data_IF_726720880939
#
_entry.id   IF_726720880939
#
_cell.length_a   1.000
_cell.length_b   1.000
_cell.length_c   1.000
_cell.angle_alpha   90.00
_cell.angle_beta   90.00
_cell.angle_gamma   90.00
#
_symmetry.space_group_name_H-M   'P 1'
#
loop_
_entity.id
_entity.type
_entity.pdbx_description
1 polymer ?
#
# COMPACT_ATOMS: atom_id res chain seq x y z
N UNK A 1 5.29 20.38 -0.95
CA UNK A 1 3.61 20.05 -1.55
C UNK A 1 4.33 19.54 -3.40
N UNK A 2 2.79 18.69 -3.77
CA UNK A 2 2.71 18.09 -4.65
C UNK A 2 1.52 16.99 -5.05
N UNK A 3 1.32 16.65 -5.83
CA UNK A 3 0.04 16.01 -6.99
C UNK A 3 -0.28 14.68 -5.72
N UNK A 4 -1.83 14.39 -5.49
CA UNK A 4 -1.67 13.29 -4.93
C UNK A 4 -2.96 12.36 -5.43
N UNK A 5 -3.06 10.86 -5.51
CA UNK A 5 -3.94 10.29 -5.72
C UNK A 5 -4.89 10.14 -4.64
N UNK A 6 -6.16 10.89 -4.38
CA UNK A 6 -6.90 10.25 -3.47
C UNK A 6 -7.67 8.92 -3.52
N UNK A 7 -8.49 8.59 -2.56
CA UNK A 7 -9.56 7.11 -2.64
C UNK A 7 -9.05 5.89 -3.11
N UNK A 8 -7.24 5.24 -3.30
CA UNK A 8 -7.05 4.48 -3.43
C UNK A 8 -6.87 3.37 -2.84
N UNK A 9 -8.09 2.47 -2.99
CA UNK A 9 -8.00 1.39 -2.19
C UNK A 9 -6.59 0.47 -2.21
N UNK A 10 -5.41 0.34 -1.12
CA UNK A 10 -4.22 -0.22 -1.31
C UNK A 10 -4.64 -1.65 -1.10
N UNK A 11 -4.27 -2.56 -1.83
CA UNK A 11 -4.21 -4.02 -1.54
C UNK A 11 -2.66 -4.16 -1.19
N UNK A 12 -2.60 -5.27 -0.11
CA UNK A 12 -1.63 -5.89 0.19
C UNK A 12 -1.82 -7.47 0.70
N UNK A 13 -0.52 -8.10 0.42
CA UNK A 13 -1.07 -9.56 0.99
C UNK A 13 0.52 -9.80 2.01
N UNK A 14 0.32 -10.36 3.01
CA UNK A 14 1.17 -10.87 3.89
C UNK A 14 1.99 -11.66 3.36
N UNK A 15 3.27 -11.56 3.33
CA UNK A 15 4.66 -12.84 2.33
C UNK A 15 4.63 -13.90 3.14
N UNK A 16 4.01 -14.09 4.21
CA UNK A 16 4.03 -15.68 4.87
C UNK A 16 2.47 -16.30 4.65
N UNK A 17 2.01 -15.88 5.33
CA UNK A 17 0.35 -16.44 5.80
C UNK A 17 -0.66 -16.19 4.44
N UNK A 18 -0.30 -15.34 3.91
CA UNK A 18 -1.10 -14.64 2.61
C UNK A 18 -2.43 -14.18 2.77
N UNK A 19 -2.29 -13.82 4.26
CA UNK A 19 -3.41 -12.93 4.60
C UNK A 19 -3.55 -11.82 3.95
N UNK A 20 -4.58 -11.08 3.40
CA UNK A 20 -4.97 -9.86 2.61
C UNK A 20 -5.30 -8.70 3.51
N UNK A 21 -4.56 -7.46 3.07
CA UNK A 21 -5.38 -6.14 3.78
C UNK A 21 -5.45 -5.57 2.94
N UNK A 22 -6.53 -4.44 3.02
CA UNK A 22 -7.33 -3.28 2.04
C UNK A 22 -7.25 -2.16 3.02
N UNK A 23 -6.91 -1.44 2.80
CA UNK A 23 -6.38 0.04 3.13
C UNK A 23 -6.37 1.36 2.15
N UNK A 24 -7.18 2.38 3.03
CA UNK A 24 -6.66 3.65 2.33
C UNK A 24 -5.76 4.58 2.73
N UNK A 25 -4.96 4.94 1.99
CA UNK A 25 -3.54 5.90 1.95
C UNK A 25 -3.71 7.18 1.12
N UNK A 26 -3.05 8.18 1.56
CA UNK A 26 -2.27 9.17 0.74
C UNK A 26 -1.41 8.62 0.13
N UNK A 27 -1.55 8.91 -1.52
CA UNK A 27 -0.78 8.48 -2.41
C UNK A 27 0.44 9.49 -3.09
N UNK A 28 1.20 10.33 -2.64
CA UNK A 28 2.26 11.30 -3.27
C UNK A 28 2.38 11.20 -4.97
N UNK A 29 2.29 11.78 -5.46
CA UNK A 29 2.90 11.22 -7.00
C UNK A 29 4.52 12.11 -7.16
N UNK A 30 5.35 11.12 -7.74
CA UNK A 30 6.60 11.27 -7.21
C UNK A 30 7.25 11.80 -8.89
N UNK A 31 6.58 10.84 -10.11
CA UNK A 31 6.96 10.88 -11.57
C UNK A 31 5.60 10.48 -12.03
N UNK A 32 6.04 9.71 -13.47
CA UNK A 32 5.70 9.18 -14.20
C UNK A 32 5.24 7.67 -13.84
N UNK A 33 6.16 7.13 -13.05
CA UNK A 33 6.01 5.66 -12.57
C UNK A 33 6.04 5.31 -11.21
N UNK A 34 6.15 6.16 -10.33
CA UNK A 34 6.56 6.25 -8.91
C UNK A 34 5.59 7.37 -7.88
N UNK A 35 5.36 6.23 -6.76
CA UNK A 35 4.53 7.28 -5.92
C UNK A 35 4.95 6.63 -4.64
N UNK A 36 4.83 7.95 -3.78
CA UNK A 36 5.12 7.70 -2.44
C UNK A 36 4.13 6.73 -1.59
N UNK A 37 4.35 6.49 -0.87
CA UNK A 37 3.16 5.68 0.21
C UNK A 37 3.50 5.64 1.57
N UNK A 38 2.87 6.40 2.40
CA UNK A 38 3.16 6.52 3.95
C UNK A 38 2.20 5.85 4.40
N UNK A 39 2.53 4.75 5.22
CA UNK A 39 2.19 3.96 6.64
C UNK A 39 2.40 4.43 7.90
N UNK A 40 1.04 4.38 8.93
CA UNK A 40 1.35 4.36 9.87
C UNK A 40 1.78 3.34 10.15
N UNK A 41 2.62 3.15 11.47
CA UNK A 41 3.11 2.40 12.22
C UNK A 41 2.44 0.84 12.56
N UNK A 42 1.05 1.51 13.24
CA UNK A 42 0.46 0.42 13.91
C UNK A 42 -0.52 0.04 12.53
N UNK A 43 -0.50 0.22 10.90
CA UNK A 43 -1.52 -0.56 10.05
C UNK A 43 -0.43 -1.63 9.69
N UNK A 44 -2.13 -2.77 9.22
CA UNK A 44 -1.42 -4.11 8.82
C UNK A 44 -0.58 -4.26 8.22
N UNK A 45 -0.81 -3.39 6.81
CA UNK A 45 0.22 -2.88 5.57
C UNK A 45 1.53 -2.90 6.26
N UNK A 46 1.68 -1.68 7.34
CA UNK A 46 3.35 -1.45 7.66
C UNK A 46 3.87 -2.44 8.26
N UNK A 47 3.45 -3.86 9.01
CA UNK A 47 3.39 -5.23 9.68
C UNK A 47 4.04 -6.29 8.31
N UNK A 48 2.78 -6.25 7.04
CA UNK A 48 2.95 -6.66 5.93
C UNK A 48 4.65 -6.30 5.06
N UNK A 49 4.85 -5.22 5.34
CA UNK A 49 5.95 -4.73 4.65
C UNK A 49 7.28 -4.72 5.87
N UNK A 50 7.58 -5.31 6.95
CA UNK A 50 8.39 -5.28 7.73
C UNK A 50 8.60 -6.91 7.54
N UNK A 51 7.58 -7.79 7.59
CA UNK A 51 8.34 -9.19 6.93
C UNK A 51 8.24 -9.32 6.00
N UNK A 52 7.82 -8.95 5.03
CA UNK A 52 8.39 -8.25 3.35
C UNK A 52 10.47 -8.77 3.26
N UNK A 53 10.15 -7.25 4.20
CA UNK A 53 11.96 -6.54 4.12
C UNK A 53 12.80 -7.41 5.37
N UNK A 54 12.36 -8.08 6.18
CA UNK A 54 13.10 -9.55 7.02
C UNK A 54 13.60 -10.90 5.56
N UNK A 55 12.85 -10.87 5.23
CA UNK A 55 12.93 -11.92 3.98
C UNK A 55 13.93 -10.85 2.96
N UNK A 56 13.80 -10.02 2.81
CA UNK A 56 14.91 -9.56 1.79
C UNK A 56 13.90 -9.02 0.02
N UNK A 57 12.62 -9.23 0.37
CA UNK A 57 11.56 -9.12 -0.95
C UNK A 57 10.81 -7.92 -0.76
N UNK A 58 10.67 -7.42 -2.19
CA UNK A 58 9.59 -6.49 -2.40
C UNK A 58 8.07 -6.93 -1.83
N UNK A 59 7.18 -6.23 -1.15
CA UNK A 59 6.20 -6.02 -0.47
C UNK A 59 5.34 -5.84 -2.51
N UNK A 60 4.79 -6.82 -2.63
CA UNK A 60 3.76 -6.06 -3.52
C UNK A 60 2.43 -5.60 -3.19
N UNK A 61 2.05 -4.69 -3.82
CA UNK A 61 1.39 -3.70 -3.62
C UNK A 61 0.24 -3.30 -4.76
N UNK A 62 -0.93 -3.56 -4.78
CA UNK A 62 -1.70 -3.08 -5.78
C UNK A 62 -2.76 -1.61 -5.29
N UNK A 63 -3.04 -0.80 -6.32
CA UNK A 63 -3.99 0.22 -5.97
C UNK A 63 -5.19 0.40 -6.97
N UNK A 64 -6.24 -0.05 -6.35
CA UNK A 64 -7.58 -0.15 -6.92
C UNK A 64 -8.27 1.45 -6.89
N UNK A 65 -8.91 1.98 -8.06
CA UNK A 65 -9.69 3.62 -8.01
C UNK A 65 -10.84 3.09 -8.70
N UNK A 66 -11.94 4.44 -8.57
CA UNK A 66 -13.27 3.87 -8.52
C UNK A 66 -14.20 2.84 -8.19
N UNK A 67 -13.76 2.00 -7.16
CA UNK A 67 -14.30 0.93 -7.13
C UNK A 67 -15.78 1.23 -6.59
N UNK A 68 -17.01 0.39 -6.97
CA UNK A 68 -18.07 0.73 -6.12
C UNK A 68 -18.53 1.20 -4.46
N UNK A 69 -19.18 2.36 -4.18
CA UNK A 69 -19.25 2.77 -3.08
C UNK A 69 -20.48 0.95 -2.47
N UNK A 70 -20.01 0.58 -1.26
CA UNK A 70 -20.63 -0.14 -0.39
C UNK A 70 -22.15 -0.17 -0.66
#
# INVERSE_FOLDING_TARGET
GGSFFNLGLTHTKHPENGVRNLGLYRLQRHDKRTIGMHWQIHKDSANHYQVAARRGERLPVAIAFGCPPA
#
